data_IF_721850478781
#
_entry.id   IF_721850478781
#
_cell.length_a   1.000
_cell.length_b   1.000
_cell.length_c   1.000
_cell.angle_alpha   90.00
_cell.angle_beta   90.00
_cell.angle_gamma   90.00
#
_symmetry.space_group_name_H-M   'P 1'
#
loop_
_entity.id
_entity.type
_entity.pdbx_description
1 polymer ?
#
# COMPACT_ATOMS: atom_id res chain seq x y z
N UNK A 1 -7.14 6.70 12.75
CA UNK A 1 -6.45 5.88 13.32
C UNK A 1 -5.09 5.18 12.70
N UNK A 2 -4.04 6.17 13.20
CA UNK A 2 -2.71 5.92 12.44
C UNK A 2 -2.18 4.67 11.75
N UNK A 3 -2.69 4.63 10.51
CA UNK A 3 -1.96 3.43 9.93
C UNK A 3 -0.43 3.42 9.91
N UNK A 4 0.39 2.82 11.04
CA UNK A 4 1.86 2.96 11.41
C UNK A 4 1.68 1.16 11.42
N UNK A 5 3.20 0.56 10.60
CA UNK A 5 3.80 -0.50 10.27
C UNK A 5 3.55 -1.38 9.48
N UNK A 6 2.97 -1.09 8.21
CA UNK A 6 2.58 -1.88 7.18
C UNK A 6 3.46 -2.02 5.62
N UNK A 7 4.14 -1.13 5.78
CA UNK A 7 5.40 -0.75 4.51
C UNK A 7 6.46 -1.04 4.26
N UNK A 8 6.94 -2.17 5.38
CA UNK A 8 8.48 -2.84 5.42
C UNK A 8 8.77 -3.83 4.95
N UNK A 9 8.76 -3.87 3.87
CA UNK A 9 8.88 -4.79 2.54
C UNK A 9 8.71 -4.50 1.04
N UNK A 10 9.80 -3.76 0.43
CA UNK A 10 10.04 -3.57 -0.81
C UNK A 10 11.50 -3.19 -0.89
N UNK A 11 12.50 -5.03 -0.65
CA UNK A 11 13.71 -5.44 -0.90
C UNK A 11 13.86 -5.09 -2.65
N UNK A 12 14.09 -3.75 -2.73
CA UNK A 12 14.62 -3.78 -4.19
C UNK A 12 15.63 -4.77 -3.73
N UNK A 13 15.64 -5.81 -5.05
CA UNK A 13 16.99 -6.88 -5.17
C UNK A 13 17.97 -6.06 -6.39
N UNK A 14 18.46 -4.90 -5.42
CA UNK A 14 19.55 -4.31 -6.22
C UNK A 14 20.74 -5.40 -7.52
N UNK A 15 20.09 -5.62 -8.53
CA UNK A 15 20.98 -5.88 -9.51
C UNK A 15 21.67 -5.34 -9.91
N UNK A 16 23.06 -5.23 -9.11
CA UNK A 16 24.65 -4.31 -9.22
C UNK A 16 24.74 -5.23 -10.84
N UNK A 17 24.81 -4.43 -11.48
CA UNK A 17 25.73 -4.38 -12.81
C UNK A 17 26.54 -4.97 -12.96
N UNK A 18 27.53 -6.28 -12.62
CA UNK A 18 28.75 -6.50 -12.27
C UNK A 18 29.62 -5.57 -13.14
N UNK A 19 30.20 -4.72 -12.43
CA UNK A 19 31.20 -3.92 -13.15
C UNK A 19 32.67 -4.77 -14.04
N UNK A 20 32.27 -5.97 -14.48
CA UNK A 20 32.65 -7.18 -15.00
C UNK A 20 32.74 -7.48 -16.31
N UNK A 21 32.73 -6.69 -17.73
CA UNK A 21 32.82 -6.60 -18.78
C UNK A 21 32.68 -5.13 -19.51
N UNK A 22 33.46 -4.30 -19.28
CA UNK A 22 33.37 -2.78 -19.79
C UNK A 22 33.96 -3.05 -21.31
N UNK A 23 34.41 -4.12 -21.67
CA UNK A 23 35.30 -4.49 -23.08
C UNK A 23 34.52 -4.64 -24.04
N UNK A 24 33.06 -4.97 -23.73
CA UNK A 24 32.12 -5.34 -24.81
C UNK A 24 31.13 -4.14 -25.12
N UNK A 25 31.28 -2.87 -25.96
CA UNK A 25 30.36 -2.16 -26.41
C UNK A 25 29.33 -2.26 -27.01
N UNK A 26 28.18 -3.75 -26.69
CA UNK A 26 26.94 -3.92 -27.02
C UNK A 26 26.86 -2.50 -27.05
N UNK A 27 25.82 -1.95 -28.61
CA UNK A 27 25.21 -1.21 -28.40
C UNK A 27 23.97 -0.94 -27.35
N UNK A 28 24.56 -0.62 -26.13
CA UNK A 28 23.44 0.40 -24.92
C UNK A 28 21.91 0.75 -25.62
N UNK A 29 21.17 0.30 -25.95
CA UNK A 29 20.00 1.43 -26.32
C UNK A 29 19.92 2.09 -25.94
N UNK A 30 19.99 3.14 -25.93
CA UNK A 30 20.65 4.64 -25.25
C UNK A 30 18.49 4.50 -24.25
N UNK A 31 18.75 4.30 -23.03
CA UNK A 31 17.85 4.06 -22.17
C UNK A 31 16.83 4.96 -21.88
N UNK A 32 17.66 6.32 -22.24
CA UNK A 32 17.66 7.77 -21.88
C UNK A 32 17.51 8.71 -23.28
N UNK A 33 17.15 8.50 -24.38
CA UNK A 33 17.25 9.11 -25.12
C UNK A 33 17.10 10.70 -25.21
N UNK A 34 16.16 11.52 -24.46
CA UNK A 34 15.91 12.48 -24.04
C UNK A 34 16.34 13.18 -22.94
N UNK A 35 17.91 12.74 -23.01
CA UNK A 35 18.67 13.00 -21.28
C UNK A 35 19.17 14.53 -21.90
N UNK A 36 19.00 15.34 -21.00
CA UNK A 36 19.77 16.75 -21.63
C UNK A 36 20.84 16.95 -20.56
N UNK A 37 22.10 15.97 -20.06
CA UNK A 37 22.81 16.01 -19.64
C UNK A 37 24.03 15.37 -20.26
N UNK A 38 25.50 15.64 -20.53
CA UNK A 38 26.21 15.17 -21.22
C UNK A 38 26.70 13.78 -20.99
N UNK A 39 26.94 13.00 -21.37
CA UNK A 39 27.47 11.38 -20.81
C UNK A 39 28.77 11.73 -20.60
N UNK A 40 29.74 11.80 -19.62
CA UNK A 40 31.24 11.70 -19.22
C UNK A 40 32.12 10.39 -19.70
N UNK A 41 32.96 10.30 -20.09
CA UNK A 41 33.72 9.16 -20.24
C UNK A 41 33.92 8.53 -19.19
N UNK A 42 33.67 7.06 -18.98
CA UNK A 42 33.98 6.19 -17.95
C UNK A 42 35.30 5.93 -18.07
N UNK A 43 36.05 6.28 -18.05
CA UNK A 43 37.95 6.28 -17.69
C UNK A 43 38.48 6.25 -16.32
N UNK A 44 39.33 5.21 -16.09
CA UNK A 44 39.44 5.17 -14.70
C UNK A 44 41.09 4.58 -14.95
N UNK A 45 42.06 4.71 -13.82
CA UNK A 45 43.84 4.48 -14.15
C UNK A 45 43.50 3.00 -13.39
N UNK A 46 44.49 2.05 -14.62
CA UNK A 46 44.42 0.94 -14.31
C UNK A 46 44.54 0.13 -12.60
N UNK A 47 45.36 1.24 -11.73
CA UNK A 47 45.43 1.13 -10.16
C UNK A 47 43.55 0.70 -9.34
N UNK A 48 43.02 2.55 -9.92
CA UNK A 48 41.49 2.88 -9.84
C UNK A 48 40.62 1.29 -10.04
N UNK A 49 40.66 0.92 -11.63
CA UNK A 49 39.73 -0.43 -11.60
C UNK A 49 39.98 -1.67 -11.04
N UNK A 50 41.18 -1.89 -10.79
CA UNK A 50 41.91 -2.94 -9.55
C UNK A 50 40.91 -3.07 -8.49
N UNK A 51 41.25 -1.91 -7.77
CA UNK A 51 41.02 -1.75 -6.46
C UNK A 51 39.18 -1.27 -5.89
N UNK A 52 38.63 -0.78 -6.99
CA UNK A 52 37.38 -0.01 -7.42
C UNK A 52 36.44 -1.74 -7.29
N UNK A 53 37.20 -2.71 -8.57
CA UNK A 53 36.72 -3.88 -9.32
C UNK A 53 36.55 -4.51 -7.85
N UNK A 54 37.77 -4.71 -7.32
CA UNK A 54 37.68 -5.48 -6.06
C UNK A 54 36.70 -4.82 -5.15
N UNK A 55 36.30 -3.39 -4.52
CA UNK A 55 35.25 -3.41 -3.47
C UNK A 55 33.92 -3.46 -4.42
N UNK A 56 33.45 -3.48 -5.35
CA UNK A 56 32.32 -3.67 -6.58
C UNK A 56 32.43 -5.79 -5.92
N UNK A 57 32.70 -6.38 -6.05
CA UNK A 57 33.00 -7.66 -5.85
C UNK A 57 32.50 -7.91 -4.58
N UNK A 58 33.44 -7.09 -3.33
CA UNK A 58 33.08 -7.34 -1.83
C UNK A 58 31.70 -7.03 -1.56
N UNK A 59 31.86 -5.56 -2.07
CA UNK A 59 29.88 -5.10 -1.75
C UNK A 59 29.05 -6.42 -2.05
N UNK A 60 29.02 -6.91 -3.43
CA UNK A 60 28.22 -8.03 -4.16
C UNK A 60 27.92 -9.71 -2.94
N UNK A 61 29.53 -9.49 -2.58
CA UNK A 61 29.50 -10.80 -1.63
C UNK A 61 29.36 -10.67 -0.21
N UNK A 62 28.79 -9.10 0.33
CA UNK A 62 28.39 -8.78 1.55
C UNK A 62 29.15 -8.51 2.39
N UNK A 63 30.67 -8.35 2.31
CA UNK A 63 32.35 -8.28 2.91
C UNK A 63 32.54 -6.29 3.16
N UNK A 64 31.56 -5.82 3.34
CA UNK A 64 31.58 -4.98 4.00
C UNK A 64 32.87 -4.23 3.95
N UNK A 65 33.49 -4.82 5.32
CA UNK A 65 34.40 -4.43 5.73
C UNK A 65 35.84 -4.31 4.62
N UNK A 66 35.96 -5.06 3.87
CA UNK A 66 36.96 -5.66 3.47
C UNK A 66 36.43 -4.25 2.16
N UNK A 67 35.29 -4.10 1.73
CA UNK A 67 34.60 -3.41 0.44
C UNK A 67 35.65 -1.90 0.61
N UNK A 68 34.99 -1.38 2.41
CA UNK A 68 35.45 -0.45 2.37
C UNK A 68 36.94 -0.30 2.83
N UNK A 69 37.91 -1.03 2.81
CA UNK A 69 39.71 -0.86 2.52
C UNK A 69 39.81 -0.69 1.24
N UNK A 70 39.55 -1.12 0.28
CA UNK A 70 39.51 -0.81 -1.39
C UNK A 70 39.04 0.50 -1.66
N UNK A 71 37.76 0.86 -1.20
CA UNK A 71 37.31 2.41 -1.57
C UNK A 71 38.23 2.97 -0.88
N UNK A 72 38.58 3.22 0.84
CA UNK A 72 39.42 4.26 1.09
C UNK A 72 40.44 4.11 0.48
N UNK A 73 41.27 3.24 -0.01
CA UNK A 73 42.23 3.46 -0.82
C UNK A 73 42.08 4.38 -2.19
N UNK A 74 41.15 4.20 -2.69
CA UNK A 74 40.72 4.64 -3.65
C UNK A 74 40.31 6.33 -3.48
N UNK A 75 39.85 6.29 -2.93
CA UNK A 75 39.27 7.91 -2.24
C UNK A 75 40.76 8.47 -1.87
N UNK A 76 41.49 7.61 -1.01
CA UNK A 76 43.03 8.67 -0.82
C UNK A 76 43.83 9.02 -2.23
N UNK A 77 43.64 8.63 -3.22
CA UNK A 77 44.28 8.75 -4.63
C UNK A 77 44.12 10.30 -5.27
N UNK A 78 45.14 11.32 -5.20
CA UNK A 78 45.15 12.74 -5.48
C UNK A 78 44.62 12.94 -6.97
N UNK A 79 44.90 12.29 -7.95
CA UNK A 79 45.05 12.28 -9.12
C UNK A 79 44.02 11.35 -9.87
N UNK A 80 42.81 10.40 -9.25
CA UNK A 80 41.62 9.62 -9.60
C UNK A 80 41.14 10.71 -10.73
N UNK A 81 40.71 10.02 -11.37
CA UNK A 81 39.31 10.78 -12.45
C UNK A 81 37.94 10.95 -12.04
N UNK A 82 37.39 11.71 -12.62
CA UNK A 82 35.99 12.18 -11.93
C UNK A 82 34.92 10.86 -12.19
N UNK A 83 35.22 9.62 -12.97
CA UNK A 83 34.53 8.86 -12.85
C UNK A 83 34.92 7.63 -11.77
N UNK A 84 35.78 7.49 -11.71
CA UNK A 84 36.59 7.05 -10.54
C UNK A 84 36.29 7.43 -9.54
N UNK A 85 36.31 8.85 -8.72
CA UNK A 85 35.81 9.36 -7.80
C UNK A 85 34.73 8.95 -7.44
N UNK A 86 33.80 9.60 -8.42
CA UNK A 86 31.97 9.38 -8.76
C UNK A 86 31.47 7.91 -7.75
N UNK A 87 32.12 7.10 -8.61
CA UNK A 87 32.36 5.51 -8.85
C UNK A 87 32.58 4.94 -6.89
N UNK A 88 33.73 5.82 -6.50
CA UNK A 88 34.44 5.20 -5.16
C UNK A 88 33.21 5.36 -4.79
N UNK A 89 32.82 7.13 -4.23
CA UNK A 89 31.36 7.03 -3.51
C UNK A 89 30.21 6.38 -3.49
N UNK A 90 29.73 5.98 -4.91
CA UNK A 90 28.79 5.32 -4.67
C UNK A 90 28.83 3.55 -4.38
N UNK A 91 29.60 3.21 -4.17
CA UNK A 91 29.76 2.21 -3.49
C UNK A 91 30.34 2.41 -1.90
N UNK A 92 30.67 3.44 -1.68
CA UNK A 92 30.63 4.36 -0.28
C UNK A 92 28.86 3.87 0.56
N UNK A 93 28.30 4.59 -0.54
CA UNK A 93 27.01 4.80 -0.43
C UNK A 93 26.23 3.47 -0.09
N UNK A 94 26.94 2.35 -1.00
CA UNK A 94 25.81 1.09 -0.66
C UNK A 94 26.35 0.64 0.33
N UNK A 95 28.09 0.63 0.53
CA UNK A 95 28.06 0.06 2.05
C UNK A 95 27.63 0.80 3.29
N UNK A 96 26.92 2.06 3.43
CA UNK A 96 26.46 2.51 4.29
C UNK A 96 24.96 2.09 4.47
N UNK A 97 24.79 2.12 3.08
CA UNK A 97 23.14 1.69 2.96
C UNK A 97 23.06 0.11 3.51
N UNK A 98 24.06 -0.88 3.29
CA UNK A 98 23.89 -2.44 3.74
C UNK A 98 24.37 -2.45 5.69
N UNK A 99 24.57 -1.40 5.94
CA UNK A 99 24.74 -0.98 7.42
C UNK A 99 24.00 -0.30 7.71
N UNK A 100 22.30 0.10 6.87
CA UNK A 100 21.86 0.48 8.15
C UNK A 100 21.54 1.61 7.81
N UNK A 101 22.94 2.67 8.08
CA UNK A 101 23.35 3.60 7.51
C UNK A 101 22.70 5.09 6.74
N UNK A 102 21.24 5.42 7.08
CA UNK A 102 21.10 5.62 5.35
C UNK A 102 21.19 7.05 5.33
N UNK A 103 21.88 7.76 6.38
CA UNK A 103 21.71 9.50 6.10
C UNK A 103 23.10 9.73 5.54
N UNK A 104 24.14 8.49 5.92
CA UNK A 104 25.65 8.40 5.24
C UNK A 104 25.50 8.16 4.44
N UNK A 105 24.56 6.81 3.59
CA UNK A 105 24.13 6.46 2.26
C UNK A 105 23.69 7.43 1.27
N UNK A 106 23.16 8.32 2.07
CA UNK A 106 22.33 9.65 1.23
C UNK A 106 23.76 10.62 0.87
N UNK A 107 24.32 11.07 2.01
CA UNK A 107 25.48 12.04 1.66
C UNK A 107 26.72 11.39 0.60
N UNK A 108 26.83 10.21 1.17
CA UNK A 108 28.03 9.99 0.13
C UNK A 108 27.25 9.56 -1.61
N UNK A 109 26.17 9.08 -1.60
CA UNK A 109 26.01 8.85 -2.67
C UNK A 109 25.22 10.32 -3.41
N UNK A 110 24.98 11.47 -2.98
CA UNK A 110 25.28 13.00 -2.81
C UNK A 110 26.48 13.55 -4.12
N UNK A 111 27.43 13.28 -2.85
CA UNK A 111 28.67 13.30 -3.97
C UNK A 111 28.91 12.46 -4.61
N UNK A 112 28.83 11.53 -5.10
CA UNK A 112 28.64 10.57 -6.45
C UNK A 112 28.39 11.75 -7.71
N UNK A 113 26.83 12.02 -7.57
CA UNK A 113 26.12 12.71 -7.81
C UNK A 113 26.97 14.08 -8.26
N UNK A 114 27.40 15.38 -7.56
CA UNK A 114 28.03 16.29 -7.46
C UNK A 114 29.62 16.30 -8.47
N UNK A 115 29.91 14.99 -8.30
CA UNK A 115 31.27 15.16 -9.53
C UNK A 115 30.93 14.70 -10.37
N UNK A 116 29.80 14.39 -10.75
CA UNK A 116 29.51 14.29 -11.88
C UNK A 116 29.96 13.09 -13.29
N UNK A 117 30.46 12.22 -12.41
CA UNK A 117 31.60 11.35 -13.30
C UNK A 117 30.92 9.81 -13.98
N UNK A 118 29.93 9.87 -13.06
CA UNK A 118 28.99 8.72 -13.81
C UNK A 118 28.70 8.57 -14.95
N UNK A 119 28.54 7.27 -16.12
CA UNK A 119 28.01 7.57 -17.27
C UNK A 119 25.82 7.97 -16.73
N UNK A 120 25.32 7.78 -17.36
CA UNK A 120 24.06 8.35 -17.56
C UNK A 120 22.51 7.06 -17.09
N UNK A 121 23.31 6.27 -17.03
CA UNK A 121 22.50 4.94 -16.86
C UNK A 121 22.59 5.00 -14.86
N UNK A 122 24.14 4.94 -14.65
CA UNK A 122 24.26 4.73 -13.27
C UNK A 122 24.08 5.95 -12.55
N UNK A 123 24.32 7.40 -12.86
CA UNK A 123 23.72 8.38 -12.65
C UNK A 123 22.46 8.95 -12.53
N UNK A 124 21.72 8.32 -13.13
CA UNK A 124 19.90 8.11 -13.04
C UNK A 124 19.69 7.39 -11.88
N UNK A 125 20.08 5.96 -12.13
CA UNK A 125 20.36 5.25 -10.70
C UNK A 125 20.55 5.42 -9.31
N UNK A 126 21.55 6.05 -9.10
CA UNK A 126 21.85 6.75 -7.90
C UNK A 126 21.16 7.92 -7.94
N UNK A 127 20.46 8.71 -8.83
CA UNK A 127 19.55 9.88 -8.24
C UNK A 127 18.16 9.09 -7.60
N UNK A 128 17.64 7.70 -8.43
CA UNK A 128 16.64 7.38 -8.24
C UNK A 128 16.58 6.77 -6.54
N UNK A 129 17.85 5.92 -6.08
CA UNK A 129 18.55 5.49 -5.13
C UNK A 129 18.41 6.22 -3.84
N UNK A 130 18.89 7.36 -4.16
CA UNK A 130 18.87 9.01 -3.23
C UNK A 130 17.19 9.23 -2.83
N UNK A 131 16.81 9.25 -3.80
CA UNK A 131 14.84 9.77 -3.73
C UNK A 131 14.32 8.19 -2.71
N UNK A 132 14.45 7.81 -3.16
CA UNK A 132 13.57 6.18 -2.26
C UNK A 132 14.53 6.44 -0.80
N UNK A 133 15.53 6.76 -0.41
CA UNK A 133 15.94 6.95 0.71
C UNK A 133 15.69 7.78 1.56
N UNK A 134 15.64 9.05 1.00
CA UNK A 134 15.14 10.28 1.64
C UNK A 134 14.10 10.04 1.78
N UNK A 135 12.32 9.63 1.07
CA UNK A 135 11.17 8.76 1.19
C UNK A 135 11.54 7.81 2.17
N UNK A 136 12.05 6.86 2.57
CA UNK A 136 12.49 6.34 4.17
C UNK A 136 12.57 7.10 5.01
N UNK A 137 13.78 7.77 4.92
CA UNK A 137 14.15 8.88 5.92
C UNK A 137 13.07 10.24 6.32
N UNK A 138 12.08 9.80 5.52
CA UNK A 138 10.62 10.64 6.32
C UNK A 138 11.13 12.14 5.62
N UNK A 139 12.33 12.28 4.79
CA UNK A 139 12.63 13.72 3.76
C UNK A 139 11.91 13.47 2.70
N UNK A 140 10.30 13.81 2.67
CA UNK A 140 9.76 13.99 1.51
C UNK A 140 10.20 15.39 0.98
N UNK A 141 10.29 16.14 1.29
CA UNK A 141 10.47 17.00 0.26
C UNK A 141 12.04 16.85 -0.68
N UNK A 142 13.01 16.61 0.08
CA UNK A 142 13.94 15.82 -0.49
C UNK A 142 13.86 15.29 -1.58
N UNK A 143 13.13 14.15 -1.24
CA UNK A 143 12.61 13.16 -2.16
C UNK A 143 11.73 13.47 -3.37
N UNK A 144 11.37 14.45 -3.39
CA UNK A 144 10.50 15.25 -4.47
C UNK A 144 11.46 16.40 -4.97
N UNK A 145 12.62 16.88 -4.54
CA UNK A 145 13.05 17.63 -5.53
C UNK A 145 14.40 16.80 -5.88
N UNK A 146 14.72 15.25 -5.43
CA UNK A 146 15.71 14.52 -5.96
C UNK A 146 14.82 14.04 -7.55
N UNK A 147 13.69 13.80 -7.30
CA UNK A 147 13.09 13.26 -8.30
C UNK A 147 12.52 14.35 -9.37
N UNK A 148 12.48 15.27 -9.10
CA UNK A 148 12.20 16.60 -10.16
C UNK A 148 13.74 16.68 -11.09
N UNK A 149 14.56 16.63 -10.13
CA UNK A 149 16.57 17.10 -10.72
C UNK A 149 16.17 15.68 -11.76
N UNK A 150 15.75 14.01 -11.30
CA UNK A 150 15.85 12.96 -12.21
C UNK A 150 15.17 13.67 -13.32
N UNK A 151 13.90 13.78 -13.22
CA UNK A 151 12.93 14.18 -14.41
C UNK A 151 13.59 15.19 -15.60
N UNK A 152 14.43 15.98 -14.62
CA UNK A 152 14.94 17.58 -15.59
C UNK A 152 16.25 16.84 -16.25
N UNK A 153 17.01 16.07 -16.24
CA UNK A 153 18.33 15.03 -16.59
C UNK A 153 17.87 14.10 -17.23
N UNK A 154 16.51 13.31 -16.76
CA UNK A 154 16.43 12.44 -18.08
C UNK A 154 15.60 12.68 -19.05
N UNK A 155 14.77 13.33 -19.03
CA UNK A 155 13.86 14.35 -19.90
C UNK A 155 12.96 13.49 -20.31
N UNK A 156 12.43 12.64 -19.16
CA UNK A 156 11.62 11.89 -19.21
C UNK A 156 10.58 11.29 -17.74
N UNK A 157 9.50 10.68 -17.89
CA UNK A 157 9.00 9.71 -16.68
C UNK A 157 8.88 8.70 -16.56
N UNK A 158 9.08 7.84 -15.78
CA UNK A 158 8.60 6.50 -15.14
C UNK A 158 7.16 6.20 -14.52
N UNK A 159 7.06 5.12 -14.75
CA UNK A 159 5.80 5.00 -13.94
C UNK A 159 6.21 4.70 -12.17
N UNK A 160 7.12 4.33 -12.35
CA UNK A 160 8.20 3.84 -10.90
C UNK A 160 8.18 5.19 -9.89
N UNK A 161 9.06 6.43 -10.50
CA UNK A 161 9.24 7.45 -10.44
C UNK A 161 7.98 8.57 -10.09
N UNK A 162 6.89 8.28 -11.02
CA UNK A 162 5.99 8.87 -10.38
C UNK A 162 5.02 8.58 -9.20
N UNK A 163 5.11 6.85 -9.18
CA UNK A 163 4.56 6.60 -7.74
C UNK A 163 5.33 6.70 -6.70
N UNK A 164 6.44 7.17 -6.74
CA UNK A 164 7.36 7.72 -5.92
C UNK A 164 6.68 8.86 -5.47
N UNK A 165 6.92 9.11 -6.37
CA UNK A 165 6.55 10.76 -6.11
C UNK A 165 5.21 11.23 -5.53
N UNK A 166 4.46 10.09 -6.05
CA UNK A 166 2.76 9.84 -5.22
C UNK A 166 3.02 9.93 -3.93
N UNK A 167 3.63 8.96 -3.93
CA UNK A 167 3.91 8.02 -2.55
C UNK A 167 4.44 9.84 -1.18
N UNK A 168 5.41 10.56 -1.74
CA UNK A 168 6.04 11.43 -1.18
C UNK A 168 4.55 12.86 -1.17
N UNK A 169 4.01 13.21 -1.80
CA UNK A 169 3.06 13.99 -1.94
C UNK A 169 1.81 13.56 -0.99
N UNK A 170 1.79 11.88 -0.94
CA UNK A 170 0.78 11.68 -0.25
C UNK A 170 1.16 11.84 1.73
N UNK A 171 2.22 11.51 2.04
CA UNK A 171 3.16 11.85 2.97
C UNK A 171 2.85 13.10 3.81
N UNK A 172 3.15 14.28 2.60
CA UNK A 172 2.99 15.32 2.87
C UNK A 172 1.45 16.03 2.93
N UNK A 173 0.56 15.28 2.80
CA UNK A 173 -1.44 15.38 3.19
C UNK A 173 -1.36 16.57 1.81
N UNK A 174 -0.32 15.96 0.82
CA UNK A 174 -1.01 16.67 -0.47
C UNK A 174 -1.56 15.90 -1.34
N UNK A 175 -2.73 15.61 -1.16
CA UNK A 175 -3.81 14.28 -1.40
C UNK A 175 -3.63 14.35 -3.20
N UNK A 176 -4.23 15.77 -3.60
CA UNK A 176 -4.59 15.89 -5.48
C UNK A 176 -3.79 15.65 -5.44
N UNK A 177 -2.11 15.92 -5.76
CA UNK A 177 -0.66 16.18 -6.04
C UNK A 177 -0.54 14.32 -6.16
N UNK A 178 -1.01 13.47 -4.94
CA UNK A 178 -0.57 12.36 -5.04
C UNK A 178 -1.70 11.76 -6.33
N UNK A 179 -2.80 11.64 -6.01
CA UNK A 179 -3.71 11.06 -7.17
C UNK A 179 -3.47 11.28 -8.34
N UNK A 180 -2.89 12.39 -8.64
CA UNK A 180 -2.28 13.04 -9.95
C UNK A 180 -1.24 12.22 -10.67
N UNK A 181 -0.39 12.16 -9.86
CA UNK A 181 1.01 11.48 -10.33
C UNK A 181 1.20 9.95 -9.73
N UNK A 182 -0.08 9.31 -8.53
CA UNK A 182 -0.56 7.80 -8.97
C UNK A 182 -0.87 7.46 -9.70
N UNK A 183 -2.02 8.14 -10.44
CA UNK A 183 -3.25 7.86 -11.73
C UNK A 183 -2.48 7.59 -12.75
N UNK A 184 -1.47 8.68 -13.19
CA UNK A 184 -0.75 8.43 -14.05
C UNK A 184 0.18 7.61 -14.23
N UNK A 185 1.13 7.10 -13.26
CA UNK A 185 1.78 5.94 -12.56
C UNK A 185 1.35 4.38 -13.03
N UNK A 186 -0.42 4.15 -12.58
CA UNK A 186 -1.08 3.54 -13.13
C UNK A 186 -1.32 3.44 -14.66
N UNK A 187 -1.44 4.62 -15.33
CA UNK A 187 -1.48 4.27 -16.50
C UNK A 187 -0.61 3.95 -17.33
N UNK A 188 0.64 4.03 -17.08
CA UNK A 188 2.03 4.48 -17.65
C UNK A 188 2.62 2.63 -17.48
N UNK A 189 1.63 1.05 -16.19
CA UNK A 189 2.31 0.73 -16.03
C UNK A 189 1.55 -0.48 -16.56
N UNK A 190 2.05 -1.66 -17.15
CA UNK A 190 0.95 -2.57 -17.66
C UNK A 190 0.70 -3.86 -16.74
N UNK A 191 1.33 -3.21 -15.33
CA UNK A 191 1.66 -4.29 -13.96
C UNK A 191 1.79 -3.98 -13.10
N UNK A 192 0.69 -2.50 -12.70
CA UNK A 192 0.68 -1.71 -11.16
C UNK A 192 0.93 -2.79 -10.04
N UNK A 193 1.57 -2.05 -9.18
CA UNK A 193 1.36 -2.52 -7.48
C UNK A 193 0.06 -2.34 -7.18
N UNK A 194 0.17 -3.49 -5.43
CA UNK A 194 -1.13 -3.20 -5.25
C UNK A 194 -0.94 -2.16 -4.61
N UNK A 195 -0.03 -1.91 -4.00
CA UNK A 195 0.57 -0.78 -3.33
C UNK A 195 0.33 0.77 -3.57
N UNK A 196 -0.07 0.82 -5.34
CA UNK A 196 -0.38 1.96 -5.63
C UNK A 196 -1.48 2.17 -5.40
N UNK A 197 -2.44 1.52 -5.81
CA UNK A 197 -3.80 1.40 -6.04
C UNK A 197 -4.43 1.66 -4.13
N UNK A 198 -3.66 1.18 -3.22
CA UNK A 198 -3.93 1.55 -2.14
C UNK A 198 -3.65 3.19 -1.65
N UNK A 199 -2.30 3.54 -1.88
CA UNK A 199 -1.91 4.91 -1.97
C UNK A 199 -3.03 6.17 -2.44
N UNK A 200 -3.82 5.55 -3.85
CA UNK A 200 -4.32 6.33 -4.62
C UNK A 200 -6.04 6.43 -3.79
N UNK A 201 -6.30 4.97 -3.69
CA UNK A 201 -7.35 4.95 -2.51
C UNK A 201 -7.50 5.79 -1.36
N UNK A 202 -6.39 5.41 -0.61
CA UNK A 202 -6.23 6.40 0.69
C UNK A 202 -6.07 7.81 0.28
N UNK A 203 -5.50 8.01 -0.90
CA UNK A 203 -5.95 9.66 -1.03
C UNK A 203 -7.02 10.52 -1.68
N UNK A 204 -8.04 9.30 -2.29
CA UNK A 204 -9.60 9.69 -2.35
C UNK A 204 -9.78 9.58 -1.10
N UNK A 205 -9.54 8.89 0.36
CA UNK A 205 -10.50 8.99 1.03
C UNK A 205 -10.34 9.98 1.80
N UNK A 206 -8.80 10.53 1.80
CA UNK A 206 -8.34 11.84 2.84
C UNK A 206 -9.17 13.02 2.11
N UNK A 207 -9.84 13.12 0.33
CA UNK A 207 -10.55 14.14 -0.07
C UNK A 207 -11.99 13.86 -0.04
N UNK A 208 -12.42 12.67 0.62
CA UNK A 208 -13.62 12.49 0.31
C UNK A 208 -13.91 11.96 -1.48
N UNK A 209 -13.43 11.97 -2.09
CA UNK A 209 -13.99 11.72 -3.35
C UNK A 209 -14.48 9.89 -3.40
N UNK A 210 -14.65 9.51 -2.85
CA UNK A 210 -15.55 8.26 -2.48
C UNK A 210 -15.91 7.28 -3.84
N UNK A 211 -16.77 8.27 -4.89
CA UNK A 211 -16.57 7.87 -5.98
C UNK A 211 -15.82 7.35 -6.83
N UNK A 212 -14.45 8.10 -6.80
CA UNK A 212 -13.79 7.59 -7.29
C UNK A 212 -12.70 6.83 -6.99
N UNK A 213 -12.81 6.61 -5.60
CA UNK A 213 -12.36 5.40 -5.28
C UNK A 213 -13.65 3.98 -5.27
N UNK A 214 -14.42 4.11 -5.20
CA UNK A 214 -15.75 3.33 -5.61
C UNK A 214 -14.72 2.87 -7.36
N UNK A 215 -15.17 3.67 -8.09
CA UNK A 215 -14.49 3.33 -9.53
C UNK A 215 -13.39 2.50 -9.66
N UNK A 216 -12.44 2.94 -8.79
CA UNK A 216 -10.87 2.12 -8.69
C UNK A 216 -11.36 0.67 -8.37
N UNK A 217 -12.07 0.36 -7.10
CA UNK A 217 -12.20 -0.85 -6.49
C UNK A 217 -13.10 -2.01 -7.86
N UNK A 218 -14.21 -1.16 -8.42
CA UNK A 218 -14.86 -1.48 -9.34
C UNK A 218 -14.38 -2.27 -10.92
N UNK A 219 -12.84 -1.30 -11.27
CA UNK A 219 -12.14 -1.79 -12.63
C UNK A 219 -11.55 -2.55 -12.15
N UNK A 220 -10.89 -3.29 -10.77
CA UNK A 220 -10.45 -4.06 -10.11
C UNK A 220 -11.22 -5.33 -9.89
N UNK A 221 -12.45 -5.06 -9.74
CA UNK A 221 -13.34 -6.42 -9.17
C UNK A 221 -13.52 -6.68 -10.92
N UNK A 222 -13.67 -5.98 -11.87
CA UNK A 222 -14.56 -6.24 -13.20
C UNK A 222 -13.31 -7.36 -13.90
N UNK A 223 -11.48 -7.68 -13.44
CA UNK A 223 -11.15 -8.52 -13.68
C UNK A 223 -11.13 -9.96 -12.86
N UNK A 224 -11.45 -9.67 -12.01
CA UNK A 224 -11.53 -10.63 -10.19
C UNK A 224 -13.26 -10.56 -9.92
N UNK A 225 -14.24 -10.77 -10.24
CA UNK A 225 -15.68 -10.56 -10.11
C UNK A 225 -16.11 -11.39 -8.92
N UNK A 226 -14.96 -12.46 -8.49
CA UNK A 226 -15.05 -13.07 -7.41
C UNK A 226 -14.54 -13.00 -6.01
N UNK A 227 -13.64 -11.74 -6.31
CA UNK A 227 -12.90 -11.69 -5.21
C UNK A 227 -13.21 -11.07 -4.14
N UNK A 228 -13.63 -11.72 -2.87
CA UNK A 228 -14.01 -11.56 -1.65
C UNK A 228 -13.83 -9.85 -0.87
N UNK A 229 -12.11 -10.13 -1.35
CA UNK A 229 -11.54 -8.72 -0.65
C UNK A 229 -11.88 -7.39 -1.24
N UNK A 230 -11.65 -7.71 -3.14
CA UNK A 230 -12.40 -6.39 -3.31
C UNK A 230 -14.10 -6.00 -3.05
N UNK A 231 -14.64 -6.72 -3.20
CA UNK A 231 -16.19 -6.98 -2.66
C UNK A 231 -16.10 -6.12 -1.30
N UNK A 232 -15.84 -6.95 -0.05
CA UNK A 232 -15.52 -6.34 0.71
C UNK A 232 -15.28 -4.77 0.98
N UNK A 233 -14.06 -4.36 0.33
CA UNK A 233 -13.90 -2.93 0.28
C UNK A 233 -14.35 -1.95 -0.39
N UNK A 234 -15.32 -2.74 -1.63
CA UNK A 234 -16.15 -1.70 -2.10
C UNK A 234 -17.05 -1.61 -1.38
N UNK A 235 -17.64 -2.26 -0.50
CA UNK A 235 -18.86 -1.90 0.71
C UNK A 235 -18.38 -0.97 1.44
N UNK A 236 -16.82 -1.27 1.46
CA UNK A 236 -16.20 -0.40 3.15
C UNK A 236 -16.69 1.42 2.29
N UNK A 237 -15.96 1.32 0.82
CA UNK A 237 -16.37 2.47 0.05
C UNK A 237 -17.29 2.92 -0.10
N UNK A 238 -18.32 2.30 0.16
CA UNK A 238 -20.08 2.98 0.02
C UNK A 238 -20.60 3.01 1.14
N UNK A 239 -19.64 2.41 2.64
CA UNK A 239 -20.41 2.39 3.86
C UNK A 239 -19.59 4.29 4.03
N UNK A 240 -18.72 4.79 3.88
CA UNK A 240 -17.98 5.73 4.13
C UNK A 240 -18.60 6.82 3.30
N UNK A 241 -18.93 6.80 2.32
CA UNK A 241 -19.81 7.68 1.11
C UNK A 241 -21.38 7.81 1.78
N UNK A 242 -21.54 7.17 2.84
CA UNK A 242 -23.10 6.92 3.64
C UNK A 242 -24.37 6.13 1.93
N UNK A 243 -23.83 5.87 1.43
CA UNK A 243 -24.38 4.77 0.18
C UNK A 243 -24.79 2.98 0.82
N UNK A 244 -25.35 3.45 2.41
CA UNK A 244 -25.88 1.55 2.19
C UNK A 244 -26.44 0.67 1.43
N UNK A 245 -27.50 1.56 0.69
CA UNK A 245 -28.10 0.71 -0.08
C UNK A 245 -27.13 0.37 -1.50
N UNK A 246 -25.87 0.91 -1.77
CA UNK A 246 -25.09 0.09 -2.77
C UNK A 246 -24.21 -0.96 -1.93
N UNK A 247 -24.16 -0.29 -0.66
CA UNK A 247 -22.89 -1.65 -0.06
C UNK A 247 -23.93 -2.59 0.43
N UNK A 248 -25.18 -2.43 0.71
CA UNK A 248 -26.22 -3.99 0.49
C UNK A 248 -26.10 -4.58 -0.68
N UNK A 249 -26.35 -4.38 -1.83
CA UNK A 249 -26.67 -4.91 -2.85
C UNK A 249 -25.16 -5.27 -3.84
N UNK A 250 -23.94 -4.46 -3.33
CA UNK A 250 -23.12 -5.70 -3.95
C UNK A 250 -22.80 -6.73 -2.82
N UNK A 251 -22.56 -7.06 -1.58
CA UNK A 251 -22.60 -7.85 -0.81
C UNK A 251 -23.70 -8.84 -0.84
N UNK A 252 -25.21 -8.54 -1.32
CA UNK A 252 -26.23 -9.64 -1.58
C UNK A 252 -25.83 -10.29 -2.87
N UNK A 253 -25.05 -9.22 -4.03
CA UNK A 253 -24.96 -10.13 -4.94
C UNK A 253 -23.70 -11.10 -4.69
N UNK A 254 -22.75 -10.98 -3.41
CA UNK A 254 -21.55 -11.73 -3.26
C UNK A 254 -22.38 -12.98 -2.12
N UNK A 255 -23.65 -13.09 -1.80
CA UNK A 255 -24.10 -13.78 -1.12
C UNK A 255 -25.30 -14.96 -2.01
N UNK A 256 -25.96 -14.29 -3.08
CA UNK A 256 -26.70 -14.77 -3.95
C UNK A 256 -25.27 -16.03 -4.73
N UNK A 257 -24.44 -14.97 -5.40
CA UNK A 257 -23.08 -16.32 -5.95
C UNK A 257 -22.81 -17.09 -4.85
N UNK A 258 -23.37 -16.89 -4.05
CA UNK A 258 -22.76 -18.20 -3.07
C UNK A 258 -20.96 -17.99 -2.45
N UNK A 259 -20.76 -16.73 -2.34
CA UNK A 259 -19.22 -16.12 -2.45
C UNK A 259 -18.94 -16.19 -0.88
N UNK A 260 -20.21 -15.57 0.26
CA UNK A 260 -20.22 -15.12 1.51
C UNK A 260 -20.17 -16.84 2.21
N UNK A 261 -19.10 -17.14 3.09
CA UNK A 261 -18.50 -18.28 3.93
C UNK A 261 -18.53 -17.96 5.19
N UNK A 262 -18.40 -16.31 5.44
CA UNK A 262 -18.25 -16.44 6.85
C UNK A 262 -19.68 -15.76 7.90
N UNK A 263 -19.90 -15.98 8.72
CA UNK A 263 -20.68 -15.35 10.03
C UNK A 263 -20.71 -13.88 10.12
N UNK A 264 -19.21 -13.64 9.88
CA UNK A 264 -18.99 -11.98 10.18
C UNK A 264 -19.80 -11.14 8.71
N UNK A 265 -19.86 -12.00 7.35
CA UNK A 265 -20.34 -11.04 6.42
C UNK A 265 -21.51 -11.45 6.35
N UNK A 266 -22.59 -12.06 6.59
CA UNK A 266 -23.84 -12.30 7.16
C UNK A 266 -24.56 -11.17 7.74
N UNK A 267 -23.86 -10.94 9.20
CA UNK A 267 -23.61 -10.16 10.12
C UNK A 267 -23.48 -8.92 9.74
N UNK A 268 -22.24 -8.36 8.64
CA UNK A 268 -22.45 -6.91 8.09
C UNK A 268 -23.30 -7.26 7.22
N UNK A 269 -23.87 -8.05 6.12
CA UNK A 269 -24.92 -7.49 5.83
C UNK A 269 -25.70 -7.10 5.62
N UNK A 270 -26.40 -7.65 7.21
CA UNK A 270 -27.76 -7.43 8.02
C UNK A 270 -27.73 -6.02 8.64
N UNK A 271 -26.24 -5.65 9.24
CA UNK A 271 -26.10 -4.47 9.80
C UNK A 271 -26.26 -3.50 8.57
N UNK A 272 -25.71 -4.02 7.21
CA UNK A 272 -26.04 -2.57 6.08
C UNK A 272 -27.97 -2.35 5.71
N UNK A 273 -28.77 -3.85 5.82
CA UNK A 273 -29.56 -3.62 5.82
C UNK A 273 -30.39 -3.00 6.45
N UNK A 274 -30.11 -2.79 8.30
CA UNK A 274 -30.85 -2.55 9.09
C UNK A 274 -30.70 -1.06 8.92
N UNK A 275 -28.85 -0.67 8.31
CA UNK A 275 -28.92 1.05 8.35
C UNK A 275 -29.79 2.42 6.79
N UNK A 276 -29.88 0.67 6.14
CA UNK A 276 -31.44 0.97 5.32
C UNK A 276 -32.27 1.22 5.14
N UNK A 277 -32.59 1.58 6.88
CA UNK A 277 -34.20 0.67 7.11
C UNK A 277 -35.09 -0.58 6.63
N UNK A 278 -33.98 -1.15 5.72
CA UNK A 278 -34.48 -2.50 4.96
C UNK A 278 -34.56 -3.73 6.12
N UNK A 279 -35.22 -3.50 7.36
CA UNK A 279 -35.19 -4.49 8.65
C UNK A 279 -35.81 -5.82 8.47
N UNK A 280 -36.66 -5.95 7.58
CA UNK A 280 -37.38 -7.26 7.45
C UNK A 280 -36.23 -8.12 6.19
N UNK A 281 -35.26 -7.56 5.59
CA UNK A 281 -34.03 -7.70 4.57
C UNK A 281 -32.95 -8.14 5.41
N UNK A 282 -32.25 -7.61 6.43
CA UNK A 282 -31.90 -7.32 7.61
C UNK A 282 -32.04 -9.00 8.58
N UNK A 283 -33.56 -9.11 9.02
CA UNK A 283 -33.82 -10.22 9.57
C UNK A 283 -33.72 -11.38 9.00
N UNK A 284 -34.01 -11.54 7.76
CA UNK A 284 -34.38 -12.69 6.82
C UNK A 284 -32.50 -13.26 6.77
N UNK A 285 -31.77 -12.32 6.57
CA UNK A 285 -30.58 -12.57 6.69
C UNK A 285 -29.74 -13.06 7.83
N UNK A 286 -29.65 -12.55 8.98
CA UNK A 286 -29.48 -12.99 10.18
C UNK A 286 -29.95 -14.43 10.07
N UNK A 287 -31.55 -15.05 10.44
CA UNK A 287 -31.65 -15.85 9.99
C UNK A 287 -31.09 -17.04 9.05
N UNK A 288 -31.19 -16.62 8.38
CA UNK A 288 -30.60 -17.28 7.18
C UNK A 288 -28.97 -18.00 7.50
N UNK A 289 -28.28 -17.03 8.13
CA UNK A 289 -26.73 -17.05 8.48
C UNK A 289 -26.82 -17.95 10.08
N UNK A 290 -27.97 -17.61 10.74
CA UNK A 290 -28.08 -19.40 12.03
C UNK A 290 -28.04 -20.50 11.15
N UNK A 291 -29.42 -20.14 10.37
CA UNK A 291 -29.71 -21.84 9.84
C UNK A 291 -28.51 -22.68 8.97
N UNK A 292 -27.93 -21.75 8.40
CA UNK A 292 -26.82 -22.44 7.87
C UNK A 292 -25.17 -22.91 8.85
N UNK A 293 -25.76 -22.08 9.95
CA UNK A 293 -24.59 -22.73 10.99
C UNK A 293 -23.17 -21.71 11.09
N UNK A 294 -23.17 -21.01 9.90
CA UNK A 294 -22.72 -19.65 9.80
C UNK A 294 -22.16 -18.34 10.89
N UNK A 295 -23.63 -17.76 11.51
CA UNK A 295 -22.98 -16.76 12.29
C UNK A 295 -23.03 -18.01 13.87
N UNK A 296 -22.18 -17.68 14.37
CA UNK A 296 -22.39 -17.91 16.07
C UNK A 296 -23.45 -17.73 16.80
N UNK A 297 -23.96 -18.59 17.56
CA UNK A 297 -24.87 -18.45 18.53
C UNK A 297 -24.89 -17.79 19.96
N UNK A 298 -23.91 -16.59 20.06
CA UNK A 298 -23.73 -16.35 21.34
C UNK A 298 -24.42 -14.73 21.40
N UNK A 299 -24.53 -14.22 22.55
CA UNK A 299 -25.14 -13.27 23.21
C UNK A 299 -25.17 -11.53 22.19
N UNK A 300 -24.11 -11.54 21.24
CA UNK A 300 -23.87 -10.27 20.73
C UNK A 300 -24.95 -10.71 19.60
N UNK A 301 -24.58 -12.01 18.92
CA UNK A 301 -25.29 -11.82 17.56
C UNK A 301 -26.66 -12.19 17.61
N UNK A 302 -27.14 -13.13 18.98
CA UNK A 302 -28.70 -13.14 19.00
C UNK A 302 -29.50 -11.60 19.65
N UNK A 303 -29.05 -10.81 20.57
CA UNK A 303 -29.56 -9.63 20.79
C UNK A 303 -29.47 -9.06 19.35
N UNK A 304 -28.62 -8.75 18.81
CA UNK A 304 -28.38 -7.99 17.09
C UNK A 304 -30.03 -8.35 16.66
N UNK A 305 -30.17 -9.57 16.42
CA UNK A 305 -30.75 -10.50 15.64
C UNK A 305 -32.00 -9.76 16.44
N UNK A 306 -32.60 -9.54 17.74
CA UNK A 306 -33.66 -9.30 18.30
C UNK A 306 -33.90 -7.84 18.28
N UNK A 307 -32.90 -7.12 18.23
CA UNK A 307 -32.97 -5.66 18.15
C UNK A 307 -33.30 -5.50 16.44
N UNK A 308 -32.98 -6.50 15.31
CA UNK A 308 -33.23 -6.01 13.80
C UNK A 308 -34.70 -6.58 13.86
N UNK A 309 -35.40 -7.45 14.67
CA UNK A 309 -36.35 -8.34 14.57
C UNK A 309 -37.68 -7.00 14.96
N UNK A 310 -37.18 -6.53 16.10
CA UNK A 310 -37.92 -5.20 16.74
C UNK A 310 -38.08 -4.35 15.56
N UNK A 311 -37.11 -3.92 14.64
CA UNK A 311 -37.19 -2.60 13.80
C UNK A 311 -37.78 -2.67 12.78
N UNK A 312 -37.92 -4.49 12.82
CA UNK A 312 -39.10 -5.37 11.44
C UNK A 312 -40.39 -5.51 11.84
N UNK A 313 -40.97 -4.97 12.78
CA UNK A 313 -42.48 -5.26 13.87
C UNK A 313 -42.47 -6.24 13.70
N UNK A 314 -41.28 -7.41 14.18
CA UNK A 314 -41.92 -9.10 13.83
C UNK A 314 -41.32 -8.95 15.47
N UNK A 315 -42.37 -9.04 16.53
CA UNK A 315 -42.39 -9.48 17.84
C UNK A 315 -42.14 -11.16 18.15
N UNK A 316 -42.61 -12.04 17.24
CA UNK A 316 -42.35 -13.04 17.37
C UNK A 316 -40.78 -13.77 17.29
N UNK A 317 -40.15 -12.77 16.12
CA UNK A 317 -38.91 -12.95 16.13
C UNK A 317 -37.60 -12.55 17.10
N UNK A 318 -38.52 -11.33 17.47
CA UNK A 318 -37.42 -10.94 18.66
C UNK A 318 -37.80 -11.25 19.76
N UNK A 319 -38.73 -11.99 20.70
CA UNK A 319 -38.75 -12.70 21.50
C UNK A 319 -37.84 -14.01 21.06
N UNK A 320 -37.83 -14.99 19.76
CA UNK A 320 -36.95 -15.74 19.69
C UNK A 320 -35.64 -15.66 20.25
N UNK A 321 -35.26 -14.02 19.44
CA UNK A 321 -33.74 -13.80 19.44
C UNK A 321 -33.08 -13.40 20.93
N UNK A 322 -34.34 -13.32 21.89
CA UNK A 322 -33.84 -12.47 23.32
C UNK A 322 -34.10 -13.79 24.27
N UNK A 323 -34.97 -14.47 23.66
CA UNK A 323 -34.60 -15.77 24.58
C UNK A 323 -33.62 -16.52 24.49
N UNK A 324 -32.94 -16.83 23.19
CA UNK A 324 -31.76 -17.35 23.48
C UNK A 324 -30.21 -16.73 23.53
N UNK A 325 -30.34 -15.13 23.64
CA UNK A 325 -29.40 -14.16 24.11
C UNK A 325 -29.59 -14.03 25.91
N UNK A 326 -30.50 -14.04 26.48
CA UNK A 326 -30.77 -13.82 28.01
C UNK A 326 -29.51 -14.89 28.73
N UNK A 327 -29.52 -16.26 28.51
CA UNK A 327 -29.19 -16.84 29.61
C UNK A 327 -27.26 -16.45 29.43
N UNK A 328 -26.93 -15.94 28.95
CA UNK A 328 -25.70 -15.25 28.39
C UNK A 328 -25.45 -13.76 28.57
N UNK A 329 -26.60 -13.25 28.97
CA UNK A 329 -26.19 -11.56 29.38
C UNK A 329 -25.52 -11.22 30.17
N UNK A 330 -24.71 -10.15 30.06
CA UNK A 330 -23.68 -9.47 30.68
C UNK A 330 -24.50 -9.01 31.82
N UNK A 331 -26.00 -8.33 31.54
CA UNK A 331 -27.05 -7.62 32.49
C UNK A 331 -28.26 -7.87 32.46
N UNK A 332 -29.05 -7.36 33.06
CA UNK A 332 -30.56 -7.68 32.61
C UNK A 332 -30.92 -6.44 31.27
N UNK A 333 -30.25 -5.78 30.12
CA UNK A 333 -30.87 -5.11 29.40
C UNK A 333 -31.50 -6.15 28.33
N UNK A 334 -31.17 -7.18 27.65
CA UNK A 334 -31.73 -8.27 26.88
C UNK A 334 -32.92 -8.85 27.91
N UNK A 335 -32.81 -8.76 29.24
CA UNK A 335 -34.06 -8.91 29.54
C UNK A 335 -35.58 -8.16 29.79
N UNK A 336 -35.15 -6.67 29.88
CA UNK A 336 -36.11 -5.79 29.70
C UNK A 336 -36.43 -5.64 28.52
N UNK A 337 -35.70 -5.82 27.09
CA UNK A 337 -35.76 -6.25 25.93
C UNK A 337 -36.84 -7.60 25.51
N UNK A 338 -36.72 -8.36 25.89
CA UNK A 338 -37.86 -9.62 25.77
C UNK A 338 -39.07 -8.75 26.74
N UNK A 339 -38.89 -8.76 27.95
CA UNK A 339 -40.21 -8.11 28.33
C UNK A 339 -40.84 -7.40 27.57
N UNK A 340 -40.48 -6.30 27.07
CA UNK A 340 -40.71 -5.16 26.10
C UNK A 340 -41.60 -6.26 24.98
N UNK A 341 -41.01 -6.73 23.91
CA UNK A 341 -41.28 -7.70 23.22
C UNK A 341 -42.46 -8.67 23.21
N UNK A 342 -42.56 -9.25 24.63
CA UNK A 342 -44.03 -9.53 24.77
C UNK A 342 -45.01 -9.36 25.45
N UNK A 343 -45.13 -7.78 25.95
CA UNK A 343 -45.90 -7.26 25.65
C UNK A 343 -46.58 -6.30 24.95
N UNK A 344 -45.59 -6.31 23.33
CA UNK A 344 -46.07 -5.85 22.38
C UNK A 344 -46.64 -7.01 21.76
N UNK A 345 -46.29 -8.56 22.13
CA UNK A 345 -46.86 -9.67 21.39
C UNK A 345 -48.20 -9.75 21.94
N UNK A 346 -48.92 -9.02 23.09
CA UNK A 346 -49.98 -9.77 23.73
C UNK A 346 -49.91 -10.93 24.82
N UNK A 347 -48.69 -10.95 25.27
CA UNK A 347 -48.40 -12.00 25.96
C UNK A 347 -47.56 -11.85 27.35
N UNK A 348 -48.10 -10.13 27.75
CA UNK A 348 -47.92 -9.46 29.09
C UNK A 348 -47.69 -10.92 30.37
N UNK A 349 -48.40 -11.89 30.63
CA UNK A 349 -47.91 -12.74 31.48
C UNK A 349 -46.96 -13.27 31.46
N UNK A 350 -46.26 -13.71 30.32
CA UNK A 350 -44.39 -14.01 30.21
C UNK A 350 -43.44 -12.87 30.27
N UNK A 351 -43.79 -11.38 30.47
CA UNK A 351 -43.21 -10.16 30.52
C UNK A 351 -43.07 -10.18 32.12
N UNK A 352 -43.24 -10.50 32.84
CA UNK A 352 -43.12 -10.26 34.25
C UNK A 352 -42.61 -11.37 34.87
#
# INVERSE_FOLDING_TARGET
MKLSSWFAALVCAFGLVAAGNALAARKTQNEYPNATRSEPRAEMSSADQRDLGKAADYVNEGKDDKAQEYVTKALSRKRSSPYAQSFAHQLQGQIYYDQDKMPEAIAEYRKAIEINGLPNAQHFQVLYIIAQLELQEEDYEGALATVAEWEKLTGTQTADELALKANAYYRLDQYQAAIDAMSKAISMSDKPSDSWSQILMASYFELGQYDQAAALVQQQLAKDPKNMKLINQLATVYIQADQMDKAAAIMTKAKDEGLITSGADYVQLAKLYASADKNKEAAAVMQEGFAKGLIEGNYDNYKLYGDICMQADNDACAIEAYTKASPTAPDGNVDYQLGYALYYADRSQEAI
#
